data_IF_369577837030
#
_entry.id   IF_369577837030
#
_cell.length_a   1.000
_cell.length_b   1.000
_cell.length_c   1.000
_cell.angle_alpha   90.00
_cell.angle_beta   90.00
_cell.angle_gamma   90.00
#
_symmetry.space_group_name_H-M   'P 1'
#
loop_
_entity.id
_entity.type
_entity.pdbx_description
1 polymer ?
#
# COMPACT_ATOMS: atom_id res chain seq x y z
N UNK A 1 -12.38 -7.58 26.96
CA UNK A 1 -11.37 -8.99 25.88
C UNK A 1 -12.76 -8.65 24.49
N UNK A 2 -12.02 -8.20 23.77
CA UNK A 2 -12.91 -8.40 22.17
C UNK A 2 -12.99 -9.50 22.35
N UNK A 3 -14.03 -10.12 21.61
CA UNK A 3 -14.24 -11.59 20.93
C UNK A 3 -13.93 -11.93 19.64
N UNK A 4 -12.52 -11.15 19.15
CA UNK A 4 -11.92 -11.72 18.28
C UNK A 4 -12.54 -11.57 16.63
N UNK A 5 -13.50 -10.33 17.14
CA UNK A 5 -13.77 -9.94 15.52
C UNK A 5 -13.51 -8.87 14.67
N UNK A 6 -12.90 -8.09 15.54
CA UNK A 6 -11.73 -6.75 15.21
C UNK A 6 -10.49 -7.44 14.69
N UNK A 7 -10.53 -7.54 13.49
CA UNK A 7 -9.62 -7.45 12.49
C UNK A 7 -8.89 -6.34 12.30
N UNK A 8 -7.70 -5.79 12.90
CA UNK A 8 -7.11 -4.61 12.39
C UNK A 8 -6.86 -4.48 11.47
N UNK A 9 -7.22 -2.87 10.62
CA UNK A 9 -7.26 -2.73 9.32
C UNK A 9 -5.33 -2.47 8.92
N UNK A 10 -4.40 -2.32 9.61
CA UNK A 10 -3.30 -2.06 9.38
C UNK A 10 -2.99 -3.65 8.94
N UNK A 11 -1.88 -3.40 7.27
CA UNK A 11 -1.20 -4.43 7.09
C UNK A 11 0.02 -4.65 5.93
N UNK A 12 0.84 -5.20 5.91
CA UNK A 12 1.76 -4.91 5.41
C UNK A 12 1.58 -6.08 4.27
N UNK A 13 2.23 -4.95 3.00
CA UNK A 13 2.59 -6.11 1.24
C UNK A 13 3.85 -6.18 0.86
N UNK A 14 4.17 -7.44 0.37
CA UNK A 14 5.30 -7.71 -0.27
C UNK A 14 5.42 -7.54 -1.48
N UNK A 15 6.08 -6.97 -2.03
CA UNK A 15 6.34 -7.30 -3.32
C UNK A 15 7.57 -7.44 -3.88
N UNK A 16 8.23 -8.77 -5.12
CA UNK A 16 9.00 -9.46 -4.98
C UNK A 16 9.43 -9.55 -6.66
N UNK A 17 10.50 -9.77 -6.68
CA UNK A 17 11.15 -9.68 -8.94
C UNK A 17 12.15 -8.75 -8.39
N UNK A 18 12.70 -8.79 -10.21
CA UNK A 18 13.33 -8.12 -10.91
C UNK A 18 13.04 -6.81 -11.10
N UNK A 19 14.21 -5.69 -10.93
CA UNK A 19 14.05 -4.21 -11.78
C UNK A 19 13.25 -3.88 -9.95
N UNK A 20 13.16 -4.55 -9.08
CA UNK A 20 12.57 -3.43 -7.83
C UNK A 20 13.25 -2.57 -7.30
N UNK A 21 12.93 -1.14 -6.54
CA UNK A 21 13.96 -0.66 -5.95
C UNK A 21 13.21 -1.14 -4.76
N UNK A 22 14.55 -1.79 -4.11
CA UNK A 22 14.62 -2.68 -3.44
C UNK A 22 14.37 -1.37 -1.76
N UNK A 23 13.42 -1.96 -0.33
CA UNK A 23 13.50 -1.69 0.86
C UNK A 23 12.05 -1.44 1.59
N UNK A 24 11.94 -0.99 2.71
CA UNK A 24 10.96 -0.87 3.18
C UNK A 24 9.77 0.34 3.24
N UNK A 25 8.64 0.30 2.53
CA UNK A 25 7.98 1.62 1.91
C UNK A 25 7.41 1.65 2.85
N UNK A 26 7.32 2.77 3.74
CA UNK A 26 6.29 3.13 4.93
C UNK A 26 6.38 4.26 5.76
N UNK A 27 5.70 4.62 6.12
CA UNK A 27 5.96 5.91 7.21
C UNK A 27 5.12 4.92 8.76
N UNK A 28 6.16 4.98 9.22
CA UNK A 28 6.18 4.71 10.38
C UNK A 28 5.15 5.45 11.85
N UNK A 29 4.09 5.15 12.31
CA UNK A 29 3.60 5.81 13.08
C UNK A 29 3.59 5.65 14.49
N UNK A 30 4.26 4.60 14.63
CA UNK A 30 4.32 4.26 16.09
C UNK A 30 2.86 3.44 16.60
N UNK A 31 3.03 3.00 18.05
CA UNK A 31 2.17 2.52 18.64
C UNK A 31 1.49 3.07 20.06
N UNK A 32 1.71 4.30 19.74
CA UNK A 32 1.00 5.04 21.00
C UNK A 32 -0.19 5.30 20.84
N UNK A 33 -1.37 5.71 21.49
CA UNK A 33 -2.68 5.24 21.72
C UNK A 33 -3.01 6.62 20.96
N UNK A 34 -2.09 7.27 20.75
CA UNK A 34 -2.68 8.65 19.41
C UNK A 34 -2.29 8.89 18.21
N UNK A 35 -1.52 7.62 18.17
CA UNK A 35 -1.02 7.74 16.58
C UNK A 35 -2.09 6.45 16.27
N UNK A 36 -2.89 5.41 16.89
CA UNK A 36 -4.03 4.61 16.30
C UNK A 36 -4.78 5.05 15.73
N UNK A 37 -5.72 4.50 14.79
CA UNK A 37 -6.71 4.49 14.35
C UNK A 37 -7.87 3.55 14.98
N UNK A 38 -8.62 4.28 15.20
CA UNK A 38 -9.56 3.49 16.23
C UNK A 38 -8.75 1.98 17.24
N UNK A 39 -7.68 2.47 17.65
CA UNK A 39 -7.09 1.49 18.27
C UNK A 39 -6.18 0.27 17.56
N UNK A 40 -5.99 0.48 15.87
CA UNK A 40 -5.29 -0.10 15.20
C UNK A 40 -4.05 0.64 14.52
N UNK A 41 -3.05 -0.12 13.72
CA UNK A 41 -1.64 0.51 13.52
C UNK A 41 -2.60 1.34 12.28
N UNK A 42 -2.38 3.02 12.12
CA UNK A 42 -2.97 3.34 10.90
C UNK A 42 -2.19 2.94 10.07
N UNK A 43 -3.25 3.43 8.97
CA UNK A 43 -2.82 2.76 7.38
C UNK A 43 -1.85 3.54 6.45
N UNK A 44 -0.99 4.05 6.45
CA UNK A 44 -0.12 5.08 5.78
C UNK A 44 0.06 5.20 4.43
N UNK A 45 -0.12 3.76 4.16
CA UNK A 45 -0.02 3.50 2.31
C UNK A 45 -1.23 3.04 1.65
N UNK A 46 -1.68 3.46 0.56
CA UNK A 46 -2.71 3.20 0.18
C UNK A 46 -2.38 1.78 -1.02
N UNK A 47 -3.09 0.57 -0.51
CA UNK A 47 -2.45 -0.57 -1.49
C UNK A 47 -2.62 -0.42 -2.72
N UNK A 48 -3.46 0.85 -3.46
CA UNK A 48 -3.98 0.62 -4.84
C UNK A 48 -2.71 1.74 -5.44
N UNK A 49 -1.69 2.00 -4.83
CA UNK A 49 -0.70 3.36 -5.14
C UNK A 49 0.09 1.57 -5.49
N UNK A 50 0.03 0.87 -4.88
CA UNK A 50 1.35 -0.06 -5.00
C UNK A 50 0.71 -1.14 -6.50
N UNK A 51 -0.57 -1.33 -6.13
CA UNK A 51 -0.79 -1.85 -7.29
C UNK A 51 -0.91 -1.45 -8.78
N UNK A 52 -1.18 0.13 -9.10
CA UNK A 52 -0.88 0.81 -10.03
C UNK A 52 -0.08 1.03 -10.46
N UNK A 53 1.04 0.79 -9.65
CA UNK A 53 2.40 0.71 -10.27
C UNK A 53 2.60 -0.49 -10.76
N UNK A 54 2.51 -1.35 -10.10
CA UNK A 54 2.60 -3.04 -10.80
C UNK A 54 2.01 -2.66 -12.20
N UNK A 55 0.87 -2.73 -12.10
CA UNK A 55 -0.02 -2.38 -13.71
C UNK A 55 0.53 -1.66 -14.39
N UNK A 56 1.17 -0.15 -14.32
CA UNK A 56 1.38 0.20 -15.43
C UNK A 56 2.79 0.13 -15.94
N UNK A 57 3.95 -0.18 -14.75
CA UNK A 57 5.29 -0.68 -15.52
C UNK A 57 5.43 -1.99 -15.26
N UNK A 58 4.73 -2.81 -15.24
CA UNK A 58 5.09 -4.33 -15.51
C UNK A 58 4.02 -5.13 -16.29
N UNK A 59 2.83 -4.97 -15.61
CA UNK A 59 1.66 -5.82 -16.50
C UNK A 59 1.19 -4.93 -17.89
N UNK A 60 1.69 -3.98 -17.89
CA UNK A 60 2.00 -2.55 -19.24
C UNK A 60 0.61 -2.45 -19.65
N UNK A 61 -0.31 -2.31 -18.50
CA UNK A 61 -1.82 -1.97 -18.52
C UNK A 61 -2.52 -0.27 -18.08
N UNK A 62 -2.24 0.47 -19.21
CA UNK A 62 -2.49 1.66 -18.53
C UNK A 62 -3.99 2.10 -18.25
N UNK A 63 -5.29 0.88 -17.98
CA UNK A 63 -6.45 1.22 -17.72
C UNK A 63 -6.70 1.14 -16.71
N UNK A 64 -5.80 2.03 -15.51
CA UNK A 64 -5.83 2.07 -14.28
C UNK A 64 -7.19 2.67 -13.13
N UNK A 65 -7.60 3.99 -14.40
CA UNK A 65 -8.93 3.97 -14.30
C UNK A 65 -10.19 3.14 -14.15
N UNK A 66 -10.38 2.37 -14.99
CA UNK A 66 -10.82 0.95 -15.04
C UNK A 66 -11.34 0.03 -14.00
N UNK A 67 -9.76 0.09 -13.39
CA UNK A 67 -10.27 -1.75 -11.80
C UNK A 67 -9.96 0.12 -11.06
N UNK A 68 -9.42 0.92 -10.61
CA UNK A 68 -9.85 1.82 -9.52
C UNK A 68 -10.56 2.99 -9.95
N UNK A 69 -11.84 3.09 -9.71
CA UNK A 69 -12.18 4.59 -10.46
C UNK A 69 -12.35 5.45 -9.38
N UNK A 70 -12.60 6.49 -10.15
CA UNK A 70 -11.99 8.20 -9.25
C UNK A 70 -10.76 8.02 -8.53
N UNK A 71 -10.01 7.04 -8.73
CA UNK A 71 -8.49 7.19 -7.57
C UNK A 71 -7.60 7.84 -8.43
N UNK A 72 -6.62 8.77 -7.89
CA UNK A 72 -5.70 9.51 -8.53
C UNK A 72 -4.16 8.56 -7.80
N UNK A 73 -3.40 8.17 -8.28
CA UNK A 73 -2.47 7.08 -7.45
C UNK A 73 -1.50 8.00 -7.28
N UNK A 74 -0.30 7.93 -5.89
CA UNK A 74 0.52 8.88 -5.79
C UNK A 74 1.54 7.58 -6.24
N UNK A 75 2.44 8.03 -6.64
CA UNK A 75 3.81 6.98 -7.36
C UNK A 75 4.64 6.79 -5.51
N UNK A 76 4.99 5.28 -5.34
CA UNK A 76 5.64 5.33 -4.06
C UNK A 76 6.82 4.64 -4.66
N UNK A 77 7.38 4.86 -5.71
CA UNK A 77 8.63 4.33 -6.27
C UNK A 77 9.27 3.27 -6.58
N UNK A 78 8.21 2.42 -6.41
CA UNK A 78 8.94 0.52 -6.30
C UNK A 78 9.15 0.41 -7.38
N UNK A 79 9.33 0.54 -8.43
CA UNK A 79 9.48 0.11 -9.70
C UNK A 79 10.58 1.03 -10.19
N UNK A 80 11.57 0.24 -10.72
CA UNK A 80 12.97 0.63 -11.56
C UNK A 80 12.14 1.08 -12.44
N UNK A 81 12.11 2.18 -13.74
CA UNK A 81 12.33 2.22 -14.83
C UNK A 81 12.60 1.07 -15.69
N UNK A 82 12.05 0.07 -16.98
CA UNK A 82 13.00 -0.41 -17.81
C UNK A 82 13.72 0.64 -19.05
#
# INVERSE_FOLDING_TARGET
ASAGTDHGHGNCMFVMGGGLNGGVYARWPGLSDDALDDGDLAITTDYRDVLTEVLVGRVLNPAVDQIFPNFTPTPQGILVPR
#
